data_IF_777311980194
#
_entry.id   IF_777311980194
#
_cell.length_a   1.000
_cell.length_b   1.000
_cell.length_c   1.000
_cell.angle_alpha   90.00
_cell.angle_beta   90.00
_cell.angle_gamma   90.00
#
_symmetry.space_group_name_H-M   'P 1'
#
loop_
_entity.id
_entity.type
_entity.pdbx_description
1 polymer ?
#
# COMPACT_ATOMS: atom_id res chain seq x y z
N UNK A 1 -18.31 5.96 -13.34
CA UNK A 1 -16.86 5.42 -12.70
C UNK A 1 -16.91 5.93 -11.35
N UNK A 2 -16.41 4.87 -10.88
CA UNK A 2 -16.66 4.57 -9.33
C UNK A 2 -15.39 4.29 -8.55
N UNK A 3 -14.45 4.99 -7.77
CA UNK A 3 -13.68 4.81 -6.93
C UNK A 3 -13.82 5.29 -6.00
N UNK A 4 -12.67 3.81 -5.45
CA UNK A 4 -12.55 3.89 -3.81
C UNK A 4 -11.00 4.38 -3.59
N UNK A 5 -10.87 5.25 -2.37
CA UNK A 5 -9.67 5.93 -2.13
C UNK A 5 -9.56 4.62 -0.57
N UNK A 6 -8.32 3.86 -0.61
CA UNK A 6 -7.93 3.12 0.19
C UNK A 6 -7.25 3.72 1.38
N UNK A 7 -7.28 4.02 2.55
CA UNK A 7 -6.74 5.08 3.44
C UNK A 7 -6.42 3.85 4.26
N UNK A 8 -4.61 3.64 4.19
CA UNK A 8 -4.31 2.26 4.54
C UNK A 8 -3.00 3.08 5.45
N UNK A 9 -3.14 2.55 7.22
CA UNK A 9 -2.05 2.96 7.72
C UNK A 9 -0.73 1.49 7.88
N UNK A 10 0.01 2.42 6.67
CA UNK A 10 1.32 1.23 6.89
C UNK A 10 2.53 1.45 7.79
N UNK A 11 3.29 0.19 7.53
CA UNK A 11 4.52 0.73 8.79
C UNK A 11 5.65 0.74 7.91
N UNK A 12 6.58 1.91 7.78
CA UNK A 12 7.75 1.85 6.80
C UNK A 12 8.74 0.94 6.78
N UNK A 13 9.08 0.53 6.20
CA UNK A 13 9.88 -0.92 6.13
C UNK A 13 8.93 -2.47 5.43
N UNK A 14 7.64 -2.48 5.68
CA UNK A 14 7.58 -3.82 6.25
C UNK A 14 6.32 -3.75 4.76
N UNK A 15 7.28 -4.43 4.13
CA UNK A 15 6.47 -4.77 2.65
C UNK A 15 5.63 -6.29 2.48
N UNK A 16 5.54 -6.99 3.50
CA UNK A 16 4.77 -7.83 3.30
C UNK A 16 3.63 -7.37 4.05
N UNK A 17 4.06 -7.05 5.31
CA UNK A 17 2.64 -6.58 6.01
C UNK A 17 1.61 -5.39 5.70
N UNK A 18 2.68 -4.51 4.97
CA UNK A 18 1.70 -3.53 3.91
C UNK A 18 1.35 -4.39 3.04
N UNK A 19 1.34 -5.01 2.16
CA UNK A 19 0.69 -5.94 0.83
C UNK A 19 -0.19 -6.43 1.76
N UNK A 20 -0.18 -7.49 2.57
CA UNK A 20 -1.01 -8.21 3.11
C UNK A 20 -2.48 -7.03 3.90
N UNK A 21 -2.26 -5.86 4.57
CA UNK A 21 -3.06 -4.69 5.10
C UNK A 21 -3.50 -3.93 3.38
N UNK A 22 -3.03 -3.84 2.22
CA UNK A 22 -3.57 -3.34 1.22
C UNK A 22 -4.27 -4.61 0.14
N UNK A 23 -4.13 -5.72 0.14
CA UNK A 23 -5.04 -6.67 -0.45
C UNK A 23 -6.20 -6.82 0.93
N UNK A 24 -6.09 -7.28 1.84
CA UNK A 24 -7.34 -6.89 3.24
C UNK A 24 -8.31 -5.62 2.64
N UNK A 25 -8.10 -5.03 2.20
CA UNK A 25 -8.50 -3.54 2.00
C UNK A 25 -9.04 -3.17 1.06
N UNK A 26 -8.74 -3.90 -0.05
CA UNK A 26 -9.09 -3.99 -1.64
C UNK A 26 -10.15 -4.90 -1.42
N UNK A 27 -9.94 -6.58 -0.91
CA UNK A 27 -11.43 -7.15 -0.26
C UNK A 27 -12.70 -6.78 0.24
N UNK A 28 -12.29 -5.39 1.44
CA UNK A 28 -13.59 -5.16 1.48
C UNK A 28 -13.45 -3.93 0.66
N UNK A 29 -13.08 -3.17 -0.09
CA UNK A 29 -13.38 -1.71 -0.69
C UNK A 29 -14.18 -2.50 -2.48
N UNK A 30 -13.94 -3.94 -2.91
CA UNK A 30 -14.53 -4.62 -3.82
C UNK A 30 -16.07 -4.78 -3.44
N UNK A 31 -16.79 -4.84 -2.03
CA UNK A 31 -18.00 -5.41 -1.91
C UNK A 31 -18.57 -3.56 -2.62
N UNK A 32 -18.09 -3.10 -2.62
CA UNK A 32 -18.82 -1.75 -3.36
C UNK A 32 -19.00 -1.50 -4.55
N UNK A 33 -18.35 -2.66 -5.08
CA UNK A 33 -18.01 -2.20 -7.15
C UNK A 33 -17.08 -1.04 -7.64
N UNK A 34 -15.89 -0.47 -6.92
CA UNK A 34 -15.26 0.34 -7.53
C UNK A 34 -15.00 -0.05 -9.12
N UNK A 35 -14.57 1.37 -9.83
CA UNK A 35 -13.82 0.79 -11.29
C UNK A 35 -12.47 1.08 -10.86
N UNK A 36 -11.65 1.56 -9.64
CA UNK A 36 -10.36 1.58 -9.68
C UNK A 36 -10.53 1.87 -8.03
N UNK A 37 -9.48 1.29 -7.38
CA UNK A 37 -8.76 1.23 -5.82
C UNK A 37 -8.11 2.05 -5.76
N UNK A 38 -7.78 3.26 -5.38
CA UNK A 38 -6.10 3.73 -5.04
C UNK A 38 -5.77 3.66 -3.85
N UNK A 39 -4.19 3.47 -3.50
CA UNK A 39 -3.75 3.83 -2.20
C UNK A 39 -3.39 4.98 -1.78
N UNK A 40 -2.74 5.62 -0.75
CA UNK A 40 -1.88 6.57 -0.66
C UNK A 40 -0.40 6.32 -1.49
N UNK A 41 0.45 7.68 -1.22
CA UNK A 41 1.72 7.38 -2.09
C UNK A 41 2.63 6.22 -1.13
N UNK A 42 3.25 5.61 -1.62
CA UNK A 42 4.47 4.62 -1.02
C UNK A 42 3.94 3.54 0.08
N UNK A 43 2.71 3.08 -0.57
CA UNK A 43 1.92 2.01 0.44
C UNK A 43 2.74 0.89 0.47
N UNK A 44 3.26 0.43 -0.04
CA UNK A 44 4.27 -1.03 -0.11
C UNK A 44 5.24 -0.65 1.12
N UNK A 45 6.77 0.53 0.79
CA UNK A 45 7.71 0.48 1.86
C UNK A 45 7.00 1.43 2.91
N UNK A 46 5.83 1.78 2.70
CA UNK A 46 5.19 2.96 4.32
C UNK A 46 5.96 4.11 3.39
N UNK A 47 5.48 5.47 4.26
CA UNK A 47 5.78 7.17 3.63
C UNK A 47 5.80 7.68 4.89
N UNK A 48 7.22 8.53 5.39
CA UNK A 48 8.36 8.78 4.37
C UNK A 48 9.46 7.19 4.61
N UNK A 49 9.86 6.66 3.39
CA UNK A 49 10.65 5.94 3.66
C UNK A 49 12.02 6.01 4.51
N UNK A 50 12.96 7.51 3.80
CA UNK A 50 13.59 8.19 3.91
C UNK A 50 14.97 7.28 3.69
N UNK A 51 15.80 7.07 3.48
CA UNK A 51 16.81 6.29 3.49
C UNK A 51 16.92 4.91 2.72
N UNK A 52 15.27 4.05 3.23
CA UNK A 52 15.60 2.83 2.78
C UNK A 52 15.14 2.74 1.25
N UNK A 53 15.01 3.80 0.57
CA UNK A 53 15.00 3.46 -0.67
C UNK A 53 16.38 3.69 -1.32
N UNK A 54 17.62 4.29 -0.76
CA UNK A 54 19.32 4.38 -0.87
C UNK A 54 19.35 2.69 -0.62
N UNK A 55 18.85 1.79 0.50
CA UNK A 55 19.65 0.78 0.58
C UNK A 55 19.26 -0.54 -0.30
N UNK A 56 20.04 -0.47 -1.26
CA UNK A 56 20.14 -1.74 -2.61
C UNK A 56 19.63 -3.15 -2.11
N UNK A 57 19.73 -3.44 -1.27
CA UNK A 57 19.24 -4.72 -0.31
C UNK A 57 17.67 -5.00 -0.06
N UNK A 58 16.92 -3.53 0.46
CA UNK A 58 15.19 -3.19 0.27
C UNK A 58 14.92 -3.41 -1.18
N UNK A 59 15.78 -2.23 -2.15
CA UNK A 59 14.87 -1.99 -3.51
C UNK A 59 15.08 -3.88 -3.51
N UNK A 60 16.00 -4.63 -3.56
CA UNK A 60 16.42 -5.81 -3.93
C UNK A 60 14.70 -6.82 -3.90
N UNK A 61 14.36 -6.47 -2.58
CA UNK A 61 13.24 -7.34 -2.34
C UNK A 61 12.04 -7.76 -3.08
#
# INVERSE_FOLDING_TARGET
>A
MKISLLQVNTVVGDLAGNADRIAAGVGEAARCRPDLIVTPELSLPGCPPRDLLLDKGFIGR
#
